data_IF_143911051354
#
_entry.id   IF_143911051354
#
_cell.length_a   1.000
_cell.length_b   1.000
_cell.length_c   1.000
_cell.angle_alpha   90.00
_cell.angle_beta   90.00
_cell.angle_gamma   90.00
#
_symmetry.space_group_name_H-M   'P 1'
#
loop_
_entity.id
_entity.type
_entity.pdbx_description
1 polymer ?
#
# COMPACT_ATOMS: atom_id res chain seq x y z
N UNK A 1 -22.42 -72.77 10.51
CA UNK A 1 -22.15 -72.40 12.00
C UNK A 1 -21.94 -70.91 11.72
N UNK A 2 -22.60 -69.91 11.32
CA UNK A 2 -21.66 -68.06 10.75
C UNK A 2 -21.89 -67.96 12.28
N UNK A 3 -20.32 -67.35 12.38
CA UNK A 3 -20.34 -66.10 13.63
C UNK A 3 -20.38 -64.54 12.85
N UNK A 4 -21.87 -64.49 13.45
CA UNK A 4 -21.94 -62.69 12.90
C UNK A 4 -21.68 -61.78 13.94
N UNK A 5 -19.78 -61.31 13.40
CA UNK A 5 -19.17 -60.29 13.83
C UNK A 5 -20.27 -58.68 14.21
N UNK A 6 -20.75 -58.25 14.74
CA UNK A 6 -21.21 -57.06 15.69
C UNK A 6 -20.29 -56.05 15.53
N UNK A 7 -20.65 -55.19 14.54
CA UNK A 7 -19.80 -53.61 14.52
C UNK A 7 -19.26 -53.01 15.83
N UNK A 8 -18.19 -52.69 15.93
CA UNK A 8 -17.83 -51.66 17.35
C UNK A 8 -17.84 -50.65 16.76
N UNK A 9 -19.55 -49.91 17.54
CA UNK A 9 -19.96 -48.79 17.32
C UNK A 9 -18.34 -48.12 18.42
N UNK A 10 -17.49 -47.30 17.71
CA UNK A 10 -16.66 -46.18 18.38
C UNK A 10 -17.39 -44.72 18.20
N UNK A 11 -17.12 -43.98 19.52
CA UNK A 11 -17.56 -43.37 20.26
C UNK A 11 -17.16 -42.31 19.52
N UNK A 12 -17.73 -41.70 18.57
CA UNK A 12 -16.82 -40.43 17.48
C UNK A 12 -16.79 -39.69 17.95
N UNK A 13 -18.15 -38.77 18.99
CA UNK A 13 -18.17 -37.93 19.79
C UNK A 13 -16.51 -37.76 20.53
N UNK A 14 -16.11 -38.70 21.19
CA UNK A 14 -14.60 -38.28 21.70
C UNK A 14 -13.64 -38.10 20.72
N UNK A 15 -13.57 -39.09 20.15
CA UNK A 15 -12.15 -38.24 18.73
C UNK A 15 -12.35 -37.36 18.63
N UNK A 16 -13.35 -36.46 18.23
CA UNK A 16 -13.99 -35.26 17.29
C UNK A 16 -13.14 -33.86 18.54
N UNK A 17 -13.25 -33.85 19.72
CA UNK A 17 -13.14 -33.33 20.84
C UNK A 17 -12.08 -33.59 20.84
N UNK A 18 -11.05 -34.35 20.72
CA UNK A 18 -9.80 -34.51 20.92
C UNK A 18 -8.89 -34.05 19.81
N UNK A 19 -9.45 -34.03 18.72
CA UNK A 19 -9.04 -33.60 17.74
C UNK A 19 -9.25 -31.96 17.08
N UNK A 20 -10.24 -31.54 17.97
CA UNK A 20 -10.47 -29.95 17.81
C UNK A 20 -9.10 -29.18 18.91
N UNK A 21 -8.82 -30.32 20.03
CA UNK A 21 -8.08 -29.81 20.70
C UNK A 21 -6.78 -29.73 20.39
N UNK A 22 -6.09 -30.45 19.37
CA UNK A 22 -5.21 -31.02 18.87
C UNK A 22 -4.75 -29.74 17.94
N UNK A 23 -5.95 -29.24 17.28
CA UNK A 23 -5.85 -28.22 16.77
C UNK A 23 -5.15 -26.69 16.85
N UNK A 24 -5.98 -26.37 18.05
CA UNK A 24 -5.99 -25.08 18.83
C UNK A 24 -5.03 -25.13 19.28
N UNK A 25 -4.30 -26.46 19.85
CA UNK A 25 -2.47 -26.57 20.52
C UNK A 25 -1.39 -26.09 19.75
N UNK A 26 -1.78 -27.13 18.72
CA UNK A 26 -1.01 -26.50 16.90
C UNK A 26 -0.95 -25.16 16.23
N UNK A 27 -2.40 -24.68 16.15
CA UNK A 27 -2.43 -23.34 15.90
C UNK A 27 -1.69 -22.23 17.15
N UNK A 28 -1.89 -22.46 18.15
CA UNK A 28 -1.19 -22.19 19.46
C UNK A 28 0.34 -22.05 19.44
N UNK A 29 0.88 -23.54 19.00
CA UNK A 29 2.25 -23.23 18.96
C UNK A 29 2.94 -22.84 17.27
N UNK A 30 2.11 -23.11 16.34
CA UNK A 30 2.35 -22.15 15.47
C UNK A 30 2.52 -20.70 15.18
N UNK A 31 1.73 -19.80 15.72
CA UNK A 31 1.55 -18.47 16.13
C UNK A 31 2.66 -18.54 16.73
N UNK A 32 2.79 -18.86 18.52
CA UNK A 32 4.04 -18.52 19.02
C UNK A 32 5.35 -19.18 18.58
N UNK A 33 5.51 -19.79 17.76
CA UNK A 33 7.18 -19.66 16.64
C UNK A 33 7.13 -18.89 15.59
N UNK A 34 5.73 -18.32 14.71
CA UNK A 34 6.50 -17.36 14.33
C UNK A 34 5.97 -16.25 14.52
N UNK A 35 5.74 -15.83 15.22
CA UNK A 35 5.90 -14.67 16.57
C UNK A 35 7.47 -14.74 16.71
N UNK A 36 8.14 -15.53 17.44
CA UNK A 36 9.36 -15.60 17.68
C UNK A 36 10.53 -15.38 16.50
N UNK A 37 10.03 -15.77 15.98
CA UNK A 37 11.45 -16.01 14.19
C UNK A 37 11.06 -15.15 13.46
N UNK A 38 9.67 -14.91 12.57
CA UNK A 38 9.67 -14.06 11.58
C UNK A 38 8.94 -13.33 11.87
N UNK A 39 8.47 -12.81 12.84
CA UNK A 39 8.11 -11.45 13.40
C UNK A 39 9.08 -10.33 14.01
N UNK A 40 9.45 -11.17 15.02
CA UNK A 40 10.66 -10.53 15.75
C UNK A 40 11.85 -10.17 15.14
N UNK A 41 11.94 -11.05 13.84
CA UNK A 41 13.41 -10.57 12.91
C UNK A 41 12.77 -9.80 11.79
N UNK A 42 11.31 -9.30 11.62
CA UNK A 42 10.55 -8.29 11.11
C UNK A 42 10.94 -6.86 11.78
N UNK A 43 10.87 -7.04 12.88
CA UNK A 43 10.87 -5.87 13.61
C UNK A 43 12.96 -5.66 13.91
N UNK A 44 13.83 -6.14 14.05
CA UNK A 44 14.90 -6.07 14.27
C UNK A 44 15.22 -5.61 12.95
N UNK A 45 14.99 -6.38 11.44
CA UNK A 45 15.29 -5.76 10.34
C UNK A 45 14.92 -3.86 10.19
N UNK A 46 13.33 -4.10 10.87
CA UNK A 46 12.70 -2.60 10.41
C UNK A 46 13.78 -1.78 11.44
N UNK A 47 14.33 -2.19 12.72
CA UNK A 47 15.05 -1.43 13.77
C UNK A 47 16.23 -0.92 13.26
N UNK A 48 17.23 -2.40 12.54
CA UNK A 48 18.67 -1.93 11.66
C UNK A 48 18.69 -0.99 10.95
N UNK A 49 17.40 -0.88 9.64
CA UNK A 49 16.95 0.18 8.64
C UNK A 49 16.58 1.24 9.28
N UNK A 50 15.99 1.67 10.33
CA UNK A 50 15.33 2.45 10.86
C UNK A 50 16.78 3.71 11.34
N UNK A 51 17.45 2.80 11.99
CA UNK A 51 18.97 3.37 12.83
C UNK A 51 19.76 3.75 11.82
N UNK A 52 19.99 3.10 10.61
CA UNK A 52 21.33 3.25 9.59
C UNK A 52 21.06 3.96 8.74
N UNK A 53 19.68 3.94 8.02
CA UNK A 53 19.23 4.69 7.10
C UNK A 53 18.37 6.18 7.30
N UNK A 54 18.05 6.22 8.48
CA UNK A 54 16.92 7.05 9.30
C UNK A 54 17.70 7.67 11.09
N UNK A 55 18.72 7.56 10.91
CA UNK A 55 19.60 7.82 11.89
C UNK A 55 18.68 8.13 13.44
N UNK A 56 17.99 6.49 13.01
CA UNK A 56 16.79 6.45 14.58
C UNK A 56 15.57 7.20 14.21
N UNK A 57 15.29 8.17 13.10
CA UNK A 57 13.99 9.00 13.45
C UNK A 57 12.64 8.36 12.82
N UNK A 58 11.91 8.30 13.71
CA UNK A 58 10.85 7.33 13.44
C UNK A 58 9.99 8.87 12.65
N UNK A 59 10.16 9.88 12.76
CA UNK A 59 9.07 10.70 11.92
C UNK A 59 9.58 10.70 10.40
N UNK A 60 10.79 10.55 10.10
CA UNK A 60 11.35 10.58 8.67
C UNK A 60 11.28 9.54 8.03
N UNK A 61 11.56 8.06 8.72
CA UNK A 61 10.83 6.90 8.38
C UNK A 61 9.49 6.82 7.96
N UNK A 62 8.28 7.62 8.95
CA UNK A 62 7.38 7.82 8.49
C UNK A 62 6.62 8.86 7.52
N UNK A 63 7.88 9.64 6.82
CA UNK A 63 7.40 10.92 6.27
C UNK A 63 7.17 10.34 4.58
N UNK A 64 6.07 10.51 3.98
CA UNK A 64 5.60 10.80 2.68
C UNK A 64 6.82 11.75 1.78
N UNK A 65 7.57 12.22 2.33
CA UNK A 65 8.06 13.19 1.25
C UNK A 65 9.56 12.25 0.54
N UNK A 66 9.38 12.45 -0.66
CA UNK A 66 10.10 12.14 -1.76
C UNK A 66 11.76 12.25 -1.73
N UNK A 67 12.15 12.99 -0.88
CA UNK A 67 13.32 13.53 -0.30
C UNK A 67 13.58 12.50 1.04
N UNK A 68 13.15 11.22 1.08
CA UNK A 68 13.82 10.12 1.35
C UNK A 68 15.14 9.71 1.86
N UNK A 69 15.94 9.17 2.37
CA UNK A 69 17.11 9.25 2.26
C UNK A 69 17.89 8.16 1.26
N UNK A 70 18.52 8.81 -0.12
CA UNK A 70 19.08 8.52 -1.24
C UNK A 70 19.23 6.79 -1.30
N UNK A 71 20.06 6.68 0.25
CA UNK A 71 20.34 5.27 0.98
C UNK A 71 19.45 4.63 0.44
N UNK A 72 18.36 4.72 1.62
CA UNK A 72 16.91 3.58 1.62
C UNK A 72 16.69 3.23 0.11
N UNK A 73 16.18 4.43 -0.56
CA UNK A 73 15.65 3.99 -2.26
C UNK A 73 16.76 3.32 -3.03
N UNK A 74 18.48 3.04 -2.67
CA UNK A 74 19.14 2.53 -3.31
C UNK A 74 19.67 0.89 -2.76
N UNK A 75 18.80 1.13 -1.32
CA UNK A 75 18.78 -0.51 -1.09
C UNK A 75 17.67 -1.11 -0.98
N UNK A 76 16.48 -0.07 -1.78
CA UNK A 76 15.20 -1.08 -2.08
C UNK A 76 15.58 -1.23 -3.81
N UNK A 77 16.48 -0.58 -4.41
CA UNK A 77 17.01 -1.34 -5.86
C UNK A 77 17.47 -2.49 -5.99
N UNK A 78 17.67 -2.66 -4.98
CA UNK A 78 18.63 -4.34 -4.87
C UNK A 78 18.06 -5.51 -5.11
N UNK A 79 18.51 -5.98 -6.18
CA UNK A 79 17.81 -7.58 -6.72
C UNK A 79 18.29 -8.52 -6.12
N UNK A 80 19.31 -8.52 -5.36
CA UNK A 80 19.98 -9.53 -4.10
C UNK A 80 19.10 -9.78 -3.14
N UNK A 81 18.18 -8.73 -2.63
CA UNK A 81 17.21 -8.69 -1.42
C UNK A 81 16.15 -9.58 -1.31
N UNK A 82 16.72 -10.06 -0.64
CA UNK A 82 15.27 -11.45 -0.16
C UNK A 82 13.80 -10.84 0.28
N UNK A 83 13.60 -9.58 0.82
CA UNK A 83 12.70 -9.04 1.22
C UNK A 83 12.34 -7.95 0.86
N UNK A 84 10.80 -7.93 0.09
CA UNK A 84 10.66 -7.17 -1.30
C UNK A 84 10.40 -5.64 -0.69
N UNK A 85 10.75 -4.42 -1.14
CA UNK A 85 10.70 -3.10 -1.02
C UNK A 85 9.56 -2.44 0.02
N UNK A 86 8.77 -2.93 -0.16
CA UNK A 86 7.58 -2.58 0.25
C UNK A 86 7.31 -3.49 1.69
N UNK A 87 7.53 -4.77 1.85
CA UNK A 87 8.10 -5.26 2.99
C UNK A 87 9.00 -4.53 4.00
N UNK A 88 9.89 -4.05 3.43
CA UNK A 88 11.23 -3.20 4.34
C UNK A 88 10.57 -2.02 4.58
N UNK A 89 9.91 -1.51 4.02
CA UNK A 89 8.55 -0.03 4.63
C UNK A 89 7.88 -0.08 5.30
N UNK A 90 7.20 -1.70 5.16
CA UNK A 90 6.55 -1.49 6.07
C UNK A 90 7.23 -2.22 7.60
N UNK A 91 8.11 -2.95 7.81
CA UNK A 91 9.08 -3.17 9.01
C UNK A 91 9.49 -1.87 9.49
N UNK A 92 10.35 -1.06 8.81
CA UNK A 92 10.57 0.39 9.57
C UNK A 92 9.59 0.39 9.87
N UNK A 93 8.42 1.22 9.53
CA UNK A 93 7.41 1.80 10.11
C UNK A 93 7.01 0.91 11.58
N UNK A 94 6.71 0.22 11.14
CA UNK A 94 6.59 -1.00 12.31
C UNK A 94 7.13 -1.12 13.72
N UNK A 95 8.93 -0.80 13.42
CA UNK A 95 9.99 -0.65 14.65
C UNK A 95 9.80 0.52 14.63
N UNK A 96 9.32 1.84 13.99
CA UNK A 96 9.09 3.18 14.22
C UNK A 96 8.33 3.44 15.60
N UNK A 97 6.81 2.38 15.17
CA UNK A 97 5.79 2.56 15.88
C UNK A 97 6.29 1.92 17.45
N UNK A 98 7.25 0.66 17.52
CA UNK A 98 6.83 0.38 18.50
C UNK A 98 7.93 0.67 19.18
N UNK A 99 9.11 1.73 18.86
CA UNK A 99 9.63 2.97 19.30
C UNK A 99 8.80 3.71 19.87
N UNK A 100 7.72 4.33 20.02
CA UNK A 100 6.50 5.21 19.64
C UNK A 100 5.76 4.80 21.01
N UNK A 101 5.62 3.41 21.12
CA UNK A 101 4.65 2.86 22.30
C UNK A 101 5.54 2.51 23.39
N UNK A 102 6.64 1.82 23.29
CA UNK A 102 7.87 1.95 24.23
C UNK A 102 8.33 3.76 24.83
N UNK A 103 8.23 4.61 24.37
CA UNK A 103 8.44 5.90 24.93
C UNK A 103 6.84 6.33 25.91
N UNK A 104 5.78 5.68 25.36
CA UNK A 104 4.26 5.85 25.83
C UNK A 104 4.09 4.93 26.91
N UNK A 105 4.98 3.97 27.33
CA UNK A 105 4.42 2.82 28.19
C UNK A 105 3.41 2.15 27.98
N UNK A 106 3.28 1.95 26.37
CA UNK A 106 2.26 1.08 26.23
C UNK A 106 2.74 -0.49 25.59
N UNK A 107 2.70 -1.44 26.75
CA UNK A 107 2.90 -2.88 26.25
C UNK A 107 2.04 -3.21 25.05
N UNK A 108 2.51 -3.91 24.45
CA UNK A 108 2.21 -4.42 23.01
C UNK A 108 2.15 -5.78 22.21
N UNK A 109 3.01 -6.49 23.88
CA UNK A 109 3.19 -7.88 23.94
C UNK A 109 2.36 -8.91 23.35
N UNK A 110 1.15 -8.28 23.66
CA UNK A 110 0.02 -9.37 23.15
C UNK A 110 -0.20 -9.31 22.14
N UNK A 111 0.26 -7.95 21.21
CA UNK A 111 -0.25 -7.89 19.54
C UNK A 111 0.99 -8.67 18.73
N UNK A 112 -0.40 -9.69 18.02
CA UNK A 112 0.89 -10.24 17.04
C UNK A 112 1.41 -9.06 16.31
N UNK A 113 2.54 -9.27 15.07
CA UNK A 113 3.10 -8.79 14.08
C UNK A 113 1.69 -8.13 13.39
N UNK A 114 0.80 -8.47 12.41
CA UNK A 114 -0.36 -8.29 11.83
C UNK A 114 -1.32 -7.29 12.72
N UNK A 115 -1.51 -7.08 13.61
CA UNK A 115 -2.16 -6.28 14.88
C UNK A 115 -1.16 -4.71 14.10
N UNK A 116 0.12 -4.94 14.68
CA UNK A 116 1.29 -3.85 14.51
C UNK A 116 1.47 -3.23 13.30
N UNK A 117 1.38 -3.53 12.65
CA UNK A 117 1.11 -3.66 10.59
C UNK A 117 0.14 -2.87 10.72
N UNK A 118 -1.49 -3.41 11.00
CA UNK A 118 -2.29 -2.45 10.88
C UNK A 118 -2.57 -1.43 11.14
N UNK A 119 -1.77 -1.10 12.17
CA UNK A 119 -1.76 0.18 13.61
C UNK A 119 -0.81 1.32 12.70
N UNK A 120 0.03 0.65 11.97
CA UNK A 120 0.54 1.73 10.90
C UNK A 120 -0.15 2.73 10.01
N UNK A 121 -0.96 2.41 9.77
CA UNK A 121 -2.59 3.45 9.22
C UNK A 121 -2.87 4.22 10.12
N UNK A 122 -2.77 4.36 11.28
CA UNK A 122 -3.39 5.50 12.05
C UNK A 122 -1.85 6.51 12.57
N UNK A 123 -1.87 7.48 12.76
CA UNK A 123 -1.05 8.68 12.86
C UNK A 123 -0.87 7.97 14.83
N UNK A 124 0.34 8.35 15.12
CA UNK A 124 0.94 8.45 16.48
C UNK A 124 -0.40 9.34 17.47
N UNK A 125 -0.71 9.12 18.45
CA UNK A 125 -1.79 9.84 19.21
C UNK A 125 -2.31 8.96 20.26
N UNK A 126 -3.68 9.72 20.91
CA UNK A 126 -4.36 9.61 21.72
C UNK A 126 -5.39 8.34 21.22
N UNK A 127 -5.95 8.21 19.68
CA UNK A 127 -6.86 7.80 19.49
C UNK A 127 -6.01 6.32 18.86
N UNK A 128 -5.06 6.28 18.52
CA UNK A 128 -4.03 5.01 18.43
C UNK A 128 -3.52 3.92 19.98
N UNK A 129 -3.43 4.67 20.92
CA UNK A 129 -3.26 4.43 21.73
C UNK A 129 -4.30 3.68 22.48
N UNK A 130 -5.43 4.26 22.45
CA UNK A 130 -6.63 4.08 22.78
C UNK A 130 -7.45 2.87 22.21
N UNK A 131 -7.05 2.75 20.55
CA UNK A 131 -7.46 1.50 19.97
C UNK A 131 -6.60 0.36 20.10
N UNK A 132 -5.14 0.50 20.58
CA UNK A 132 -4.05 -0.41 21.25
C UNK A 132 -4.75 -1.22 22.14
N UNK A 133 -5.32 -0.42 23.39
CA UNK A 133 -5.67 -0.33 24.17
C UNK A 133 -6.81 -1.72 24.50
N UNK A 134 -8.07 -0.99 23.96
CA UNK A 134 -9.24 -1.89 23.44
C UNK A 134 -8.96 -3.25 22.29
N UNK A 135 -7.84 -3.20 21.59
CA UNK A 135 -7.81 -3.99 21.08
C UNK A 135 -7.29 -5.33 21.78
N UNK A 136 -6.54 -5.22 22.85
CA UNK A 136 -5.70 -5.98 24.07
C UNK A 136 -6.98 -6.57 24.76
N UNK A 137 -7.97 -5.63 25.76
CA UNK A 137 -8.51 -5.74 26.79
C UNK A 137 -9.88 -6.43 26.08
N UNK A 138 -10.44 -6.50 24.82
CA UNK A 138 -11.24 -7.20 24.13
C UNK A 138 -11.04 -8.47 22.84
N UNK A 139 -9.82 -9.05 23.58
CA UNK A 139 -8.81 -9.87 22.55
C UNK A 139 -9.14 -9.73 21.19
N UNK A 140 -8.92 -8.20 20.13
CA UNK A 140 -9.78 -8.67 18.83
C UNK A 140 -8.86 -9.36 18.19
N UNK A 141 -9.51 -9.93 16.80
CA UNK A 141 -8.80 -10.17 15.95
C UNK A 141 -8.05 -9.45 15.03
N UNK A 142 -7.56 -9.57 14.16
CA UNK A 142 -6.79 -8.71 12.99
C UNK A 142 -7.62 -7.47 12.07
N UNK A 143 -8.80 -8.69 11.73
CA UNK A 143 -10.28 -8.24 10.97
C UNK A 143 -10.91 -7.20 11.86
N UNK A 144 -10.83 -7.61 13.32
CA UNK A 144 -11.84 -6.96 13.74
C UNK A 144 -11.10 -5.32 14.10
N UNK A 145 -9.81 -5.44 14.47
CA UNK A 145 -8.83 -4.05 14.46
C UNK A 145 -9.14 -3.21 13.24
N UNK A 146 -8.79 -3.74 12.11
CA UNK A 146 -8.92 -3.06 10.60
C UNK A 146 -10.41 -2.59 10.58
N UNK A 147 -11.09 -3.40 10.78
CA UNK A 147 -12.43 -2.91 10.37
C UNK A 147 -12.78 -1.39 11.46
N UNK A 148 -12.22 -1.57 12.65
CA UNK A 148 -12.03 -0.61 13.87
C UNK A 148 -11.19 0.73 13.36
N UNK A 149 -10.21 0.22 12.36
CA UNK A 149 -9.26 1.36 12.09
C UNK A 149 -10.33 1.60 10.75
N UNK A 150 -10.62 1.04 9.78
CA UNK A 150 -11.03 1.58 8.54
C UNK A 150 -12.12 2.61 8.97
N UNK A 151 -13.36 2.24 10.01
CA UNK A 151 -14.63 3.23 10.75
C UNK A 151 -13.96 4.36 11.15
N UNK A 152 -12.91 4.34 11.71
CA UNK A 152 -11.90 5.94 12.58
C UNK A 152 -11.91 6.23 10.93
N UNK A 153 -11.21 5.83 10.06
CA UNK A 153 -10.37 6.63 9.02
C UNK A 153 -11.38 7.57 8.39
N UNK A 154 -12.70 6.42 7.88
CA UNK A 154 -13.76 7.65 7.70
C UNK A 154 -14.57 8.14 7.82
N UNK A 155 -13.85 8.35 9.18
CA UNK A 155 -15.01 9.90 10.24
C UNK A 155 -14.05 11.17 10.32
N UNK A 156 -12.29 10.76 10.09
CA UNK A 156 -11.87 12.12 9.52
C UNK A 156 -12.24 12.41 8.60
N UNK A 157 -12.70 14.15 8.09
CA UNK A 157 -12.62 14.90 6.88
C UNK A 157 -12.14 14.56 6.18
N UNK A 158 -12.35 13.91 4.74
CA UNK A 158 -12.12 13.71 3.43
C UNK A 158 -10.70 14.41 3.38
N UNK A 159 -9.82 14.25 3.11
CA UNK A 159 -8.38 15.02 2.26
C UNK A 159 -9.07 15.49 1.01
N UNK A 160 -9.47 16.89 0.68
CA UNK A 160 -9.94 17.31 0.35
C UNK A 160 -9.81 17.17 -1.40
N UNK A 161 -10.43 16.56 -2.21
CA UNK A 161 -10.18 15.75 -3.46
C UNK A 161 -9.19 16.49 -4.26
N UNK A 162 -8.54 15.94 -4.36
CA UNK A 162 -7.03 16.70 -5.50
C UNK A 162 -8.01 17.31 -6.80
N UNK A 163 -8.06 18.85 -6.58
CA UNK A 163 -8.13 19.29 -7.35
C UNK A 163 -8.31 18.73 -9.09
N UNK A 164 -9.20 18.90 -10.34
CA UNK A 164 -9.10 18.11 -10.96
C UNK A 164 -7.97 18.68 -11.70
N UNK A 165 -7.29 20.11 -11.59
CA UNK A 165 -6.35 21.04 -12.32
C UNK A 165 -5.06 20.27 -12.02
N UNK A 166 -5.37 19.65 -10.62
CA UNK A 166 -4.11 19.02 -10.16
C UNK A 166 -4.06 17.26 -10.25
N UNK A 167 -4.68 16.91 -10.32
CA UNK A 167 -4.82 15.63 -10.96
C UNK A 167 -4.50 15.26 -12.25
N UNK A 168 -4.78 16.15 -13.20
CA UNK A 168 -4.92 16.24 -15.06
C UNK A 168 -3.15 16.35 -14.57
N UNK A 169 -2.75 17.72 -14.22
CA UNK A 169 -1.31 17.71 -14.70
C UNK A 169 -0.17 16.76 -13.75
N UNK A 170 -0.75 16.25 -12.44
CA UNK A 170 0.42 14.98 -12.19
C UNK A 170 0.20 13.88 -12.91
N UNK A 171 -0.94 13.87 -13.79
CA UNK A 171 -0.95 12.37 -14.71
C UNK A 171 -0.25 12.95 -16.63
N UNK A 172 -0.34 14.01 -16.54
CA UNK A 172 0.21 14.56 -17.57
C UNK A 172 1.76 14.49 -16.95
N UNK A 173 2.50 15.01 -15.68
CA UNK A 173 3.72 14.74 -15.49
C UNK A 173 4.14 13.27 -15.23
N UNK A 174 3.64 12.51 -15.27
CA UNK A 174 3.61 10.80 -15.11
C UNK A 174 3.67 10.48 -16.73
N UNK A 175 2.59 10.57 -17.47
CA UNK A 175 2.93 10.29 -18.77
C UNK A 175 4.29 11.01 -19.45
N UNK A 176 4.70 12.04 -18.63
CA UNK A 176 6.14 12.98 -19.38
C UNK A 176 6.70 11.79 -18.97
N UNK A 177 7.11 11.68 -17.58
CA UNK A 177 8.34 11.16 -17.49
C UNK A 177 8.79 9.29 -17.66
N UNK A 178 7.72 8.62 -17.90
CA UNK A 178 7.18 7.43 -18.62
C UNK A 178 7.79 7.48 -20.47
N UNK A 179 7.07 8.77 -21.14
CA UNK A 179 7.66 9.02 -22.04
C UNK A 179 9.51 9.21 -22.39
N UNK A 180 9.85 10.20 -21.34
CA UNK A 180 10.82 10.41 -21.26
C UNK A 180 12.11 9.26 -21.24
N UNK A 181 11.75 8.36 -20.34
CA UNK A 181 12.27 7.20 -20.43
C UNK A 181 12.35 6.10 -21.20
N UNK A 182 11.35 5.86 -21.86
CA UNK A 182 11.24 5.04 -23.31
C UNK A 182 12.04 5.90 -24.40
N UNK A 183 12.02 7.47 -24.13
CA UNK A 183 13.15 7.71 -25.27
C UNK A 183 14.43 8.09 -24.92
N UNK A 184 14.89 8.06 -23.70
CA UNK A 184 15.96 7.69 -23.56
C UNK A 184 16.65 6.23 -23.37
N UNK A 185 15.80 5.34 -23.10
CA UNK A 185 15.91 3.93 -23.14
C UNK A 185 16.53 3.31 -24.12
N UNK A 186 18.34 2.80 -24.11
CA UNK A 186 18.73 2.16 -24.83
C UNK A 186 18.19 0.53 -24.75
N UNK A 187 17.31 0.59 -25.97
CA UNK A 187 17.29 -0.96 -26.67
C UNK A 187 17.78 -1.80 -28.25
N UNK A 188 18.84 -0.77 -28.26
CA UNK A 188 20.38 -1.03 -29.23
C UNK A 188 20.49 -2.74 -28.46
N UNK A 189 20.26 -3.39 -29.13
CA UNK A 189 21.07 -4.60 -28.34
C UNK A 189 22.61 -5.37 -29.37
N UNK A 190 23.55 -5.79 -28.97
CA UNK A 190 24.30 -6.23 -29.75
C UNK A 190 23.99 -7.29 -30.04
N UNK A 191 24.39 -7.70 -31.54
CA UNK A 191 24.09 -8.88 -32.11
C UNK A 191 25.00 -10.37 -31.45
N UNK A 192 26.00 -9.63 -31.34
CA UNK A 192 27.23 -10.68 -30.62
C UNK A 192 26.43 -10.95 -29.09
N UNK A 193 26.38 -10.01 -28.23
CA UNK A 193 26.04 -10.25 -27.01
C UNK A 193 24.55 -10.96 -26.99
N UNK A 194 23.20 -10.89 -27.70
CA UNK A 194 22.30 -11.65 -28.01
C UNK A 194 22.90 -13.61 -27.85
N UNK A 195 23.83 -13.33 -29.24
CA UNK A 195 24.42 -14.61 -29.88
C UNK A 195 24.88 -15.69 -28.88
N UNK A 196 25.46 -14.71 -27.62
CA UNK A 196 26.27 -15.54 -26.70
C UNK A 196 24.83 -16.03 -25.30
N UNK A 197 24.17 -15.34 -25.86
CA UNK A 197 22.94 -15.80 -24.32
C UNK A 197 22.87 -17.20 -24.72
N UNK A 198 22.39 -18.16 -23.00
CA UNK A 198 21.45 -19.08 -23.63
C UNK A 198 20.13 -18.97 -24.12
N UNK A 199 19.78 -19.79 -24.87
CA UNK A 199 18.50 -20.20 -25.46
C UNK A 199 17.31 -19.78 -24.27
N UNK A 200 17.31 -20.26 -23.12
CA UNK A 200 16.47 -19.52 -22.24
C UNK A 200 16.38 -18.22 -21.62
N UNK A 201 17.34 -17.81 -22.07
CA UNK A 201 17.75 -16.15 -21.19
C UNK A 201 17.08 -15.37 -22.40
N UNK A 202 17.29 -15.63 -23.72
CA UNK A 202 16.64 -15.07 -25.11
C UNK A 202 15.56 -15.17 -25.48
N UNK A 203 14.68 -16.19 -24.57
CA UNK A 203 13.07 -16.59 -24.73
C UNK A 203 12.53 -15.59 -23.35
N UNK A 204 13.27 -15.58 -22.58
CA UNK A 204 12.86 -14.72 -21.45
C UNK A 204 12.85 -12.80 -21.71
N UNK A 205 14.04 -13.26 -23.14
CA UNK A 205 14.44 -11.28 -22.94
C UNK A 205 13.23 -11.24 -24.31
N UNK A 206 12.85 -12.11 -25.08
CA UNK A 206 11.84 -12.26 -26.21
C UNK A 206 10.48 -11.75 -25.49
N UNK A 207 9.93 -12.84 -24.83
CA UNK A 207 9.13 -11.84 -23.76
C UNK A 207 8.47 -10.81 -23.46
N UNK A 208 9.76 -10.93 -22.37
CA UNK A 208 9.60 -9.09 -22.16
C UNK A 208 9.56 -8.08 -22.95
N UNK A 209 10.30 -8.35 -24.25
CA UNK A 209 10.54 -7.44 -25.16
C UNK A 209 8.79 -7.01 -25.47
N UNK A 210 8.10 -8.21 -26.14
CA UNK A 210 6.64 -8.47 -26.41
C UNK A 210 5.85 -8.01 -25.65
N UNK A 211 5.66 -8.09 -24.49
CA UNK A 211 5.37 -7.52 -23.11
C UNK A 211 5.55 -6.17 -23.32
N UNK A 212 6.50 -5.70 -23.37
CA UNK A 212 6.96 -4.20 -23.55
C UNK A 212 5.86 -3.11 -24.40
N UNK A 213 6.34 -4.26 -25.89
CA UNK A 213 5.68 -3.36 -26.92
C UNK A 213 4.33 -3.56 -27.36
N UNK A 214 3.67 -4.28 -26.20
CA UNK A 214 2.22 -4.69 -25.71
C UNK A 214 1.20 -3.61 -24.79
N UNK A 215 2.29 -3.19 -23.80
CA UNK A 215 1.91 -2.33 -22.89
C UNK A 215 2.50 -0.62 -23.71
N UNK A 216 3.16 -0.74 -24.47
CA UNK A 216 2.68 1.19 -25.01
C UNK A 216 1.89 0.79 -26.05
N UNK A 217 1.94 -0.51 -27.30
CA UNK A 217 0.43 0.21 -27.62
C UNK A 217 -1.22 0.15 -27.13
N UNK A 218 -1.36 -0.57 -25.69
CA UNK A 218 -2.41 -0.38 -25.03
C UNK A 218 -2.75 1.44 -24.40
N UNK A 219 -1.40 1.69 -23.82
CA UNK A 219 -1.33 3.23 -23.50
C UNK A 219 -1.95 4.39 -24.51
N UNK A 220 -1.47 4.04 -26.13
CA UNK A 220 -1.50 4.37 -26.88
C UNK A 220 -3.13 4.21 -27.53
N UNK A 221 -4.00 3.51 -27.00
CA UNK A 221 -5.12 3.30 -26.61
C UNK A 221 -6.03 4.84 -27.39
N UNK A 222 -6.88 4.95 -28.04
CA UNK A 222 -7.35 6.11 -29.03
C UNK A 222 -8.61 6.15 -27.72
N UNK A 223 -8.78 5.20 -26.51
CA UNK A 223 -10.14 5.49 -25.71
C UNK A 223 -10.00 6.57 -24.77
N UNK A 224 -8.55 6.71 -24.65
CA UNK A 224 -8.07 7.20 -23.17
C UNK A 224 -8.30 9.21 -24.13
N UNK A 225 -7.82 8.72 -25.13
CA UNK A 225 -7.93 10.37 -26.03
C UNK A 225 -9.28 10.74 -25.83
N UNK A 226 -10.01 9.52 -26.52
CA UNK A 226 -11.75 10.06 -26.64
C UNK A 226 -12.27 10.43 -25.35
N UNK A 227 -11.72 10.40 -24.30
CA UNK A 227 -12.63 10.25 -23.08
C UNK A 227 -12.26 12.01 -22.56
N UNK A 228 -10.34 12.39 -23.17
CA UNK A 228 -10.20 13.38 -23.03
C UNK A 228 -11.01 14.56 -24.01
N UNK A 229 -11.52 13.90 -25.20
CA UNK A 229 -11.94 15.03 -26.24
C UNK A 229 -13.42 15.36 -25.57
N UNK A 230 -14.45 14.06 -25.07
CA UNK A 230 -15.24 14.27 -23.84
C UNK A 230 -15.41 15.67 -23.55
N UNK A 231 -14.41 15.29 -22.69
CA UNK A 231 -14.42 15.97 -21.17
C UNK A 231 -14.52 17.69 -21.41
N UNK A 232 -13.21 17.77 -22.57
CA UNK A 232 -13.18 19.13 -23.42
C UNK A 232 -14.26 19.72 -23.94
N UNK A 233 -15.04 18.81 -24.77
CA UNK A 233 -16.47 19.55 -25.47
C UNK A 233 -17.44 20.01 -24.20
N UNK A 234 -17.70 19.37 -23.09
CA UNK A 234 -18.47 19.52 -21.89
C UNK A 234 -17.72 20.91 -20.95
N UNK A 235 -16.60 20.97 -21.16
CA UNK A 235 -16.23 22.17 -20.64
C UNK A 235 -16.34 23.39 -21.44
N UNK A 236 -16.16 23.37 -22.75
CA UNK A 236 -16.54 24.29 -24.07
C UNK A 236 -18.48 24.63 -23.59
N UNK A 237 -19.09 23.60 -23.71
CA UNK A 237 -20.19 24.05 -23.11
C UNK A 237 -20.57 24.58 -22.18
N UNK A 238 -20.16 24.45 -21.10
CA UNK A 238 -20.44 24.83 -19.65
C UNK A 238 -19.64 26.26 -19.86
N UNK A 239 -18.38 26.52 -20.68
CA UNK A 239 -18.24 27.97 -20.58
C UNK A 239 -18.95 29.12 -21.77
N UNK A 240 -19.75 28.22 -22.44
CA UNK A 240 -21.03 29.47 -23.80
C UNK A 240 -21.67 29.42 -22.80
N UNK A 241 -22.60 28.45 -21.88
CA UNK A 241 -23.34 28.76 -20.76
C UNK A 241 -23.27 29.68 -19.99
N UNK A 242 -22.09 29.78 -19.00
CA UNK A 242 -22.19 30.82 -18.00
C UNK A 242 -21.89 32.48 -19.23
N UNK A 243 -21.27 31.76 -20.44
CA UNK A 243 -21.15 33.15 -21.20
C UNK A 243 -22.21 33.97 -21.26
N UNK A 244 -23.29 33.14 -21.62
CA UNK A 244 -25.10 33.18 -22.19
C UNK A 244 -25.38 33.82 -20.87
N UNK A 245 -25.49 33.20 -19.79
CA UNK A 245 -26.15 33.88 -18.29
C UNK A 245 -25.21 35.35 -17.92
N UNK A 246 -24.02 35.50 -18.37
CA UNK A 246 -23.39 36.82 -17.97
C UNK A 246 -23.75 38.17 -18.65
N UNK A 247 -24.07 37.50 -20.26
CA UNK A 247 -24.36 38.40 -21.65
C UNK A 247 -25.86 38.54 -20.89
N UNK A 248 -26.94 37.67 -20.76
CA UNK A 248 -28.24 38.17 -20.10
C UNK A 248 -28.88 39.18 -18.65
N UNK A 249 -27.23 38.81 -17.98
CA UNK A 249 -27.64 39.29 -16.61
C UNK A 249 -26.48 40.72 -16.64
N UNK A 250 -26.05 41.41 -16.97
CA UNK A 250 -24.82 41.95 -16.88
C UNK A 250 -25.02 42.60 -15.42
N UNK A 251 -23.97 42.90 -15.23
CA UNK A 251 -24.05 43.22 -13.46
C UNK A 251 -24.31 44.71 -13.61
N UNK A 252 -25.22 45.02 -13.16
CA UNK A 252 -25.45 46.50 -12.41
C UNK A 252 -24.62 47.38 -12.00
N UNK A 253 -23.10 47.91 -12.64
CA UNK A 253 -21.57 48.33 -12.30
C UNK A 253 -22.74 49.76 -11.59
N UNK A 254 -23.53 49.73 -10.02
CA UNK A 254 -23.47 50.96 -9.36
C UNK A 254 -22.40 51.68 -9.24
N UNK A 255 -22.79 52.62 -9.87
CA UNK A 255 -21.52 53.59 -9.85
C UNK A 255 -21.89 54.72 -8.48
N UNK A 256 -20.22 53.77 -7.57
CA UNK A 256 -20.32 55.15 -6.56
C UNK A 256 -20.50 56.60 -6.69
N UNK A 257 -21.72 57.09 -6.80
CA UNK A 257 -21.53 58.65 -6.42
C UNK A 257 -20.08 59.40 -5.85
N UNK A 258 -19.45 59.55 -6.03
CA UNK A 258 -18.78 61.02 -5.63
C UNK A 258 -19.45 61.74 -4.53
N UNK A 259 -19.52 61.65 -3.07
CA UNK A 259 -20.11 63.04 -2.43
C UNK A 259 -18.83 63.73 -1.61
N UNK A 260 -19.19 65.25 -2.52
CA UNK A 260 -17.89 66.08 -1.96
C UNK A 260 -17.88 66.16 -0.27
#
# INVERSE_FOLDING_TARGET
>A
MSEEKTPVEIDTKKIQVDDEKLIDDAVQFINEKANETLYKGSIEIGEYILEHFFNGDPKLASSKNPKKPQSFNNLCDRDDLIVHPNQLGLMVRVASQEKYFIEKEIDTTALSYTHKASLVKMDNGLKKNNMVKKCIEKEWTTRQLEDAIKKHLNTLPSIPKPSLIRTTKKYITKIDEVLKTVKDADLDFNANDVSEMSDARRDTLRTNLTDLKNKIEEILDKEISKKCGKALEELTKIDEEIKAEKKKNPAKRGRLAKKK
#
